data_IF_666931990614
#
_entry.id   IF_666931990614
#
_cell.length_a   1.000
_cell.length_b   1.000
_cell.length_c   1.000
_cell.angle_alpha   90.00
_cell.angle_beta   90.00
_cell.angle_gamma   90.00
#
_symmetry.space_group_name_H-M   'P 1'
#
loop_
_entity.id
_entity.type
_entity.pdbx_description
1 polymer ?
#
# COMPACT_ATOMS: atom_id res chain seq x y z
N UNK A 1 19.62 15.03 -31.70
CA UNK A 1 19.69 14.09 -31.40
C UNK A 1 20.77 13.92 -30.03
N UNK A 2 22.01 14.61 -30.40
CA UNK A 2 22.63 14.86 -29.10
C UNK A 2 22.70 15.24 -27.75
N UNK A 3 21.58 16.96 -28.02
CA UNK A 3 21.07 17.39 -27.02
C UNK A 3 20.16 16.68 -25.94
N UNK A 4 19.07 16.42 -26.58
CA UNK A 4 18.44 15.21 -25.81
C UNK A 4 18.92 13.97 -24.74
N UNK A 5 19.66 13.38 -25.66
CA UNK A 5 21.34 12.59 -24.81
C UNK A 5 21.66 13.13 -23.60
N UNK A 6 22.29 14.17 -23.65
CA UNK A 6 22.49 15.16 -22.60
C UNK A 6 21.87 15.47 -21.51
N UNK A 7 20.52 16.01 -21.78
CA UNK A 7 18.98 16.11 -21.11
C UNK A 7 19.14 14.89 -20.11
N UNK A 8 18.70 13.64 -21.22
CA UNK A 8 18.17 12.76 -20.17
C UNK A 8 19.30 11.95 -19.63
N UNK A 9 20.72 11.95 -19.72
CA UNK A 9 21.44 11.70 -18.69
C UNK A 9 21.33 12.69 -17.32
N UNK A 10 21.54 13.93 -17.72
CA UNK A 10 21.01 14.84 -16.40
C UNK A 10 19.95 14.52 -15.49
N UNK A 11 18.44 14.10 -16.32
CA UNK A 11 17.23 13.49 -15.48
C UNK A 11 17.68 12.45 -14.52
N UNK A 12 18.38 11.51 -15.50
CA UNK A 12 19.00 10.32 -14.58
C UNK A 12 19.88 11.04 -12.75
N UNK A 13 20.94 11.65 -13.00
CA UNK A 13 21.70 12.22 -12.56
C UNK A 13 20.44 12.58 -11.04
N UNK A 14 19.68 13.37 -11.70
CA UNK A 14 18.55 14.04 -10.51
C UNK A 14 17.68 12.98 -9.69
N UNK A 15 17.43 12.06 -10.64
CA UNK A 15 16.70 10.77 -10.48
C UNK A 15 17.07 9.68 -9.38
N UNK A 16 18.43 9.92 -9.65
CA UNK A 16 19.57 8.87 -8.77
C UNK A 16 19.73 9.82 -7.62
N UNK A 17 19.89 10.99 -7.57
CA UNK A 17 19.90 11.91 -6.17
C UNK A 17 18.63 11.83 -5.46
N UNK A 18 17.43 11.68 -6.28
CA UNK A 18 16.02 11.99 -5.08
C UNK A 18 16.23 9.92 -4.53
N UNK A 19 16.83 8.97 -5.29
CA UNK A 19 16.56 8.08 -4.65
C UNK A 19 17.71 7.72 -3.51
N UNK A 20 18.47 8.71 -3.46
CA UNK A 20 19.53 8.77 -2.27
C UNK A 20 19.00 9.29 -1.51
N UNK A 21 18.00 10.86 -1.49
CA UNK A 21 17.53 11.65 -0.61
C UNK A 21 16.23 10.48 0.27
N UNK A 22 15.70 9.91 -0.85
CA UNK A 22 14.65 9.00 0.21
C UNK A 22 15.22 7.83 0.73
N UNK A 23 16.49 7.20 0.81
CA UNK A 23 16.83 6.11 0.96
C UNK A 23 16.59 6.01 2.53
N UNK A 24 16.91 6.95 3.24
CA UNK A 24 17.23 7.03 4.42
C UNK A 24 15.56 7.00 5.63
N UNK A 25 14.43 7.47 4.83
CA UNK A 25 13.20 7.97 5.50
C UNK A 25 12.64 6.72 5.39
N UNK A 26 12.14 5.77 6.50
CA UNK A 26 11.48 4.98 7.41
C UNK A 26 10.25 5.37 7.67
N UNK A 27 8.97 5.53 7.22
CA UNK A 27 8.07 6.42 7.93
C UNK A 27 7.94 5.25 8.84
N UNK A 28 7.67 3.77 8.59
CA UNK A 28 6.97 3.17 9.44
C UNK A 28 7.71 3.26 10.82
N UNK A 29 9.04 2.98 10.74
CA UNK A 29 10.29 2.69 11.62
C UNK A 29 9.76 3.84 12.61
N UNK A 30 9.41 5.33 11.65
CA UNK A 30 9.73 6.31 12.68
C UNK A 30 8.33 6.54 13.56
N UNK A 31 7.12 5.84 13.07
CA UNK A 31 6.09 5.96 14.10
C UNK A 31 5.33 4.98 14.95
N UNK A 32 5.95 3.18 14.75
CA UNK A 32 5.83 2.35 15.10
C UNK A 32 5.76 1.87 16.35
N UNK A 33 5.04 2.05 17.57
CA UNK A 33 5.01 1.41 19.14
C UNK A 33 6.00 -0.01 18.91
N UNK A 34 6.67 0.05 20.70
CA UNK A 34 7.83 -0.78 20.84
C UNK A 34 6.60 -2.46 21.41
N UNK A 35 7.23 -3.50 21.39
CA UNK A 35 6.53 -4.04 21.47
C UNK A 35 6.60 -4.57 23.06
N UNK A 36 6.67 -3.27 24.10
CA UNK A 36 6.73 -3.31 25.84
C UNK A 36 5.24 -2.81 25.68
N UNK A 37 4.96 -1.48 24.73
CA UNK A 37 3.54 -0.81 24.83
C UNK A 37 2.43 -2.48 24.64
N UNK A 38 2.22 -2.95 24.05
CA UNK A 38 1.65 -4.51 23.74
C UNK A 38 1.63 -4.94 25.14
N UNK A 39 2.62 -5.39 25.48
CA UNK A 39 2.35 -6.20 26.60
C UNK A 39 2.12 -5.48 28.26
N UNK A 40 2.63 -4.11 28.18
CA UNK A 40 1.49 -3.24 29.08
C UNK A 40 -0.18 -3.43 29.02
N UNK A 41 -0.22 -2.63 27.76
CA UNK A 41 -1.51 -3.06 27.67
C UNK A 41 -2.62 -4.12 28.08
N UNK A 42 -2.27 -5.09 27.61
CA UNK A 42 -3.10 -6.10 28.50
C UNK A 42 -2.45 -6.69 29.61
N UNK A 43 -1.20 -6.40 30.24
CA UNK A 43 -1.17 -6.21 31.92
C UNK A 43 -2.22 -5.41 32.58
N UNK A 44 -2.51 -4.38 31.49
CA UNK A 44 -3.97 -3.75 32.39
C UNK A 44 -5.18 -4.04 31.69
N UNK A 45 -4.97 -5.07 31.45
CA UNK A 45 -6.06 -6.25 30.40
C UNK A 45 -7.65 -5.39 29.49
N UNK A 46 -6.46 -4.19 28.62
CA UNK A 46 -7.29 -3.65 27.65
C UNK A 46 -8.00 -2.26 28.34
N UNK A 47 -7.73 -1.80 29.95
CA UNK A 47 -8.77 -0.65 30.85
C UNK A 47 -8.08 0.61 30.25
N UNK A 48 -6.48 0.51 29.98
CA UNK A 48 -6.03 1.54 30.74
C UNK A 48 -5.34 1.90 28.97
N UNK A 49 -5.55 3.35 28.41
CA UNK A 49 -5.10 4.16 27.47
C UNK A 49 -3.00 3.58 27.50
N UNK A 50 -2.79 2.90 26.09
CA UNK A 50 -1.31 2.41 26.12
C UNK A 50 -0.54 4.38 26.40
N UNK A 51 0.45 4.06 27.17
CA UNK A 51 1.47 4.96 27.77
C UNK A 51 2.05 5.80 26.42
N UNK A 52 1.53 6.31 25.51
CA UNK A 52 2.38 7.08 24.17
C UNK A 52 2.18 8.61 24.72
N UNK A 53 3.46 9.15 24.55
CA UNK A 53 3.08 10.81 24.73
C UNK A 53 3.94 11.42 23.78
N UNK A 54 4.22 12.44 23.31
CA UNK A 54 4.93 13.34 22.38
C UNK A 54 6.23 13.12 22.76
N UNK A 55 6.79 13.04 24.05
CA UNK A 55 8.17 12.50 24.20
C UNK A 55 8.49 11.25 24.04
N UNK A 56 7.63 9.94 23.63
CA UNK A 56 8.23 9.07 23.08
C UNK A 56 8.76 9.11 22.38
N UNK A 57 8.29 10.20 20.56
CA UNK A 57 8.34 10.15 19.80
C UNK A 57 9.45 11.38 19.80
N UNK A 58 9.99 12.03 20.78
CA UNK A 58 11.28 13.41 20.64
C UNK A 58 12.36 12.18 21.11
N UNK A 59 12.32 11.51 21.59
CA UNK A 59 13.14 10.83 22.43
C UNK A 59 13.76 9.52 21.66
N UNK A 60 12.95 9.36 20.45
CA UNK A 60 13.43 8.11 19.23
C UNK A 60 14.70 8.65 17.86
N UNK A 61 15.40 8.17 17.80
CA UNK A 61 16.17 8.56 17.24
C UNK A 61 15.82 7.84 15.32
N UNK A 62 15.59 8.75 15.18
CA UNK A 62 15.38 8.71 13.26
C UNK A 62 16.13 8.26 12.45
N UNK A 63 17.18 7.76 12.73
CA UNK A 63 18.57 7.52 11.78
C UNK A 63 18.93 8.79 10.97
N UNK A 64 18.26 9.77 10.49
CA UNK A 64 18.30 11.15 9.80
C UNK A 64 17.77 11.82 10.22
N UNK A 65 18.12 13.27 10.01
CA UNK A 65 17.74 14.63 10.23
C UNK A 65 16.65 14.89 9.24
N UNK A 66 15.31 15.09 9.68
CA UNK A 66 14.00 15.59 8.65
C UNK A 66 14.19 17.00 8.19
N UNK A 67 14.91 17.85 9.13
CA UNK A 67 15.01 19.16 8.47
C UNK A 67 15.99 19.42 7.39
N UNK A 68 17.22 18.85 7.67
CA UNK A 68 18.04 18.95 6.20
C UNK A 68 17.57 18.33 5.17
N UNK A 69 16.86 17.02 5.68
CA UNK A 69 16.54 16.14 4.20
C UNK A 69 15.20 16.88 3.68
N UNK A 70 14.50 18.05 4.44
CA UNK A 70 13.39 18.76 3.47
C UNK A 70 13.92 20.04 3.05
N UNK A 71 15.09 20.46 3.46
CA UNK A 71 15.75 21.62 2.37
C UNK A 71 16.54 20.82 1.21
N UNK A 72 17.07 19.48 1.55
CA UNK A 72 17.58 18.87 0.37
C UNK A 72 16.60 18.66 -0.62
N UNK A 73 15.49 18.05 -0.48
CA UNK A 73 14.25 17.59 -1.48
C UNK A 73 14.30 19.54 -1.79
N UNK A 74 13.97 20.32 -1.41
CA UNK A 74 13.47 21.70 -1.54
C UNK A 74 15.03 22.15 -2.48
N UNK A 75 15.96 21.93 -2.31
CA UNK A 75 17.00 22.29 -3.61
C UNK A 75 16.92 21.35 -4.92
N UNK A 76 16.77 20.38 -4.60
CA UNK A 76 16.83 19.19 -5.87
C UNK A 76 15.64 19.78 -6.78
N UNK A 77 14.31 20.25 -6.08
CA UNK A 77 13.53 20.53 -7.33
C UNK A 77 13.87 21.89 -7.51
N UNK A 78 14.52 22.76 -7.02
CA UNK A 78 14.99 24.10 -7.85
C UNK A 78 15.84 23.13 -8.97
N UNK A 79 16.59 22.10 -8.64
CA UNK A 79 17.73 22.20 -9.73
C UNK A 79 17.06 21.25 -10.74
N UNK A 80 16.23 20.65 -10.64
CA UNK A 80 14.80 20.06 -11.22
C UNK A 80 14.66 21.21 -12.24
N UNK A 81 14.16 21.74 -11.85
CA UNK A 81 13.72 23.48 -13.09
C UNK A 81 14.47 23.79 -13.15
N UNK A 82 15.93 24.30 -12.65
CA UNK A 82 16.67 25.03 -13.61
C UNK A 82 17.23 24.17 -14.35
N UNK A 83 17.66 22.67 -14.72
CA UNK A 83 18.26 21.86 -15.58
C UNK A 83 16.99 21.17 -16.44
N UNK A 84 16.06 20.80 -16.52
CA UNK A 84 15.34 20.20 -16.78
C UNK A 84 13.97 21.02 -17.53
N UNK A 85 13.55 21.92 -16.88
CA UNK A 85 12.80 23.25 -17.34
C UNK A 85 11.72 23.27 -16.76
N UNK A 86 10.67 24.13 -16.13
CA UNK A 86 9.58 23.81 -15.06
C UNK A 86 8.20 22.85 -16.16
N UNK A 87 8.46 23.12 -17.65
CA UNK A 87 7.39 22.71 -18.24
C UNK A 87 7.25 21.24 -18.83
N UNK A 88 8.61 20.73 -18.45
CA UNK A 88 9.18 19.48 -18.88
C UNK A 88 8.43 18.29 -18.20
N UNK A 89 7.63 17.32 -19.01
CA UNK A 89 6.95 15.93 -18.54
C UNK A 89 7.69 15.81 -17.14
N UNK A 90 8.89 15.12 -17.34
CA UNK A 90 9.60 14.73 -16.53
C UNK A 90 10.10 15.41 -15.17
N UNK A 91 10.00 16.80 -15.38
CA UNK A 91 10.50 17.89 -14.13
C UNK A 91 9.07 17.86 -13.25
N UNK A 92 8.03 18.06 -13.89
CA UNK A 92 6.91 18.01 -13.24
C UNK A 92 7.02 16.35 -12.63
N UNK A 93 6.76 15.59 -12.61
CA UNK A 93 6.87 14.08 -12.40
C UNK A 93 7.64 14.13 -10.78
N UNK A 94 8.81 14.45 -10.98
CA UNK A 94 10.06 14.66 -9.75
C UNK A 94 9.89 15.95 -9.10
N UNK A 95 9.60 17.02 -9.49
CA UNK A 95 9.19 18.05 -8.39
C UNK A 95 7.78 17.50 -7.19
N UNK A 96 6.65 17.05 -8.33
CA UNK A 96 5.77 16.84 -7.31
C UNK A 96 6.55 15.34 -6.06
N UNK A 97 7.09 14.70 -6.74
CA UNK A 97 7.70 13.46 -5.63
C UNK A 97 9.00 14.04 -4.79
N UNK A 98 9.83 15.35 -4.88
CA UNK A 98 9.92 16.49 -4.06
C UNK A 98 9.19 16.67 -3.05
N UNK A 99 7.83 17.33 -3.58
CA UNK A 99 6.45 18.06 -2.54
C UNK A 99 6.29 17.21 -1.59
N UNK A 100 5.95 15.67 -2.49
CA UNK A 100 5.08 14.73 -1.22
C UNK A 100 6.22 14.31 -0.18
N UNK A 101 7.50 14.24 -0.71
CA UNK A 101 8.72 13.64 0.80
C UNK A 101 9.16 14.71 1.56
N UNK A 102 8.65 16.06 1.50
CA UNK A 102 9.16 17.18 2.05
C UNK A 102 7.59 17.35 2.96
N UNK A 103 6.36 16.92 2.55
CA UNK A 103 4.90 16.87 3.23
C UNK A 103 5.20 15.42 4.44
N UNK A 104 6.03 14.55 3.89
CA UNK A 104 6.35 13.07 4.59
C UNK A 104 6.94 13.49 5.66
N UNK A 105 8.17 14.36 5.77
CA UNK A 105 8.99 14.71 6.62
C UNK A 105 8.37 15.72 7.61
N UNK A 106 7.50 16.60 7.15
CA UNK A 106 6.79 17.30 7.99
C UNK A 106 5.94 16.09 8.98
N UNK A 107 5.39 15.38 8.29
CA UNK A 107 4.48 14.23 8.96
C UNK A 107 5.07 13.72 10.34
N UNK A 108 6.73 13.18 9.78
CA UNK A 108 7.01 12.36 10.86
C UNK A 108 7.64 14.10 11.71
N UNK A 109 8.24 14.97 11.53
CA UNK A 109 8.68 16.21 12.34
C UNK A 109 7.56 16.43 13.04
N UNK A 110 6.02 16.13 12.97
CA UNK A 110 4.73 16.36 13.48
C UNK A 110 4.60 15.22 14.79
N UNK A 111 5.00 14.36 14.64
CA UNK A 111 4.69 13.04 15.62
C UNK A 111 4.34 13.39 16.90
N UNK A 112 2.92 13.05 17.29
CA UNK A 112 2.50 13.18 18.78
C UNK A 112 1.85 14.77 19.01
N UNK A 113 1.11 15.37 18.00
CA UNK A 113 0.79 15.81 17.39
C UNK A 113 -0.45 16.13 16.61
N UNK A 114 -1.48 16.79 16.76
CA UNK A 114 -2.68 16.95 15.36
C UNK A 114 -2.30 17.38 14.17
N UNK A 115 -1.47 18.03 14.02
CA UNK A 115 -0.27 17.87 12.80
C UNK A 115 -0.37 16.59 11.95
N UNK A 116 0.33 15.46 12.93
CA UNK A 116 0.87 14.43 12.02
C UNK A 116 -0.42 13.83 11.25
N UNK A 117 -1.56 14.20 12.04
CA UNK A 117 -3.00 13.39 11.35
C UNK A 117 -3.02 14.59 9.67
N UNK A 118 -3.17 15.93 10.26
CA UNK A 118 -3.14 16.98 8.72
C UNK A 118 -2.76 16.63 7.78
N UNK A 119 -1.18 16.56 8.04
CA UNK A 119 -0.17 15.95 6.53
C UNK A 119 -0.77 14.43 6.23
N UNK A 120 -1.30 13.38 7.44
CA UNK A 120 -2.03 12.16 7.04
C UNK A 120 -2.37 12.04 5.64
N UNK A 121 -3.58 13.17 6.29
CA UNK A 121 -4.94 13.36 5.76
C UNK A 121 -4.51 13.87 4.12
N UNK A 122 -3.53 14.93 3.90
CA UNK A 122 -3.22 15.01 2.79
C UNK A 122 -2.32 14.34 1.72
N UNK A 123 -1.89 13.52 2.58
CA UNK A 123 -0.78 12.80 2.00
C UNK A 123 -1.53 10.77 1.45
N UNK A 124 -2.64 10.81 2.42
CA UNK A 124 -3.43 9.53 2.04
C UNK A 124 -4.92 10.06 1.56
N UNK A 125 -5.60 10.87 2.17
CA UNK A 125 -7.20 11.02 2.14
C UNK A 125 -7.32 11.24 3.33
N UNK A 126 -8.48 11.37 3.68
CA UNK A 126 -9.80 11.17 4.91
C UNK A 126 -10.55 9.86 4.55
N UNK A 127 -11.23 9.41 5.55
CA UNK A 127 -12.61 8.32 5.53
C UNK A 127 -13.51 8.88 4.52
N UNK A 128 -13.71 10.04 5.00
CA UNK A 128 -15.01 10.81 4.19
C UNK A 128 -15.05 11.37 3.49
N UNK A 129 -13.66 11.37 2.30
CA UNK A 129 -13.16 11.73 1.02
C UNK A 129 -14.49 10.97 0.33
N UNK A 130 -15.10 11.34 -1.10
CA UNK A 130 -15.42 10.96 -2.10
C UNK A 130 -14.87 10.58 -3.34
N UNK A 131 -15.23 10.08 -3.98
CA UNK A 131 -14.65 9.68 -5.52
C UNK A 131 -15.34 10.96 -6.89
N UNK A 132 -16.66 10.71 -6.53
CA UNK A 132 -17.08 11.73 -7.12
C UNK A 132 -18.49 12.64 -6.17
N UNK A 133 -19.29 13.47 -6.70
CA UNK A 133 -20.32 14.41 -6.27
C UNK A 133 -21.56 13.40 -5.87
N UNK A 134 -21.86 13.04 -4.61
CA UNK A 134 -22.87 12.23 -4.39
C UNK A 134 -22.32 11.07 -4.55
N UNK A 135 -21.18 10.58 -4.78
CA UNK A 135 -20.93 8.58 -4.76
C UNK A 135 -20.78 8.61 -2.96
N UNK A 136 -20.89 7.16 -2.78
CA UNK A 136 -20.42 7.44 -1.58
C UNK A 136 -19.06 7.65 -0.60
N UNK A 137 -18.81 7.56 0.39
CA UNK A 137 -17.48 7.95 0.87
C UNK A 137 -16.79 6.69 1.19
N UNK A 138 -15.35 6.61 1.46
CA UNK A 138 -14.61 5.46 2.05
C UNK A 138 -15.16 4.46 2.61
N UNK A 139 -15.49 5.50 4.02
CA UNK A 139 -15.82 4.78 5.26
C UNK A 139 -17.21 3.94 4.80
N UNK A 140 -17.99 4.68 3.91
CA UNK A 140 -19.43 4.04 3.25
C UNK A 140 -19.23 2.78 2.40
N UNK A 141 -17.78 3.03 1.58
CA UNK A 141 -17.37 1.99 0.27
C UNK A 141 -17.47 0.55 1.67
N UNK A 142 -16.45 1.08 2.96
CA UNK A 142 -16.33 0.04 3.98
C UNK A 142 -16.91 -0.88 4.28
N UNK A 143 -18.27 0.22 4.40
CA UNK A 143 -19.44 -1.04 5.64
C UNK A 143 -20.20 -1.84 3.96
N UNK A 144 -20.25 -1.05 3.26
CA UNK A 144 -20.63 -2.36 2.13
C UNK A 144 -20.27 -3.31 1.67
N UNK A 145 -18.78 -3.18 1.71
CA UNK A 145 -17.95 -4.71 2.02
C UNK A 145 -18.43 -5.54 3.14
N UNK A 146 -18.99 -4.77 3.80
CA UNK A 146 -18.43 -5.84 5.06
C UNK A 146 -19.58 -6.69 5.36
N UNK A 147 -20.69 -5.97 4.55
CA UNK A 147 -22.28 -6.61 4.58
C UNK A 147 -22.48 -8.14 4.26
N UNK A 148 -22.24 -8.20 3.07
CA UNK A 148 -21.36 -10.07 2.41
C UNK A 148 -20.39 -10.66 3.33
N UNK A 149 -19.51 -10.33 3.64
CA UNK A 149 -18.60 -11.14 4.26
C UNK A 149 -19.05 -11.37 5.57
N UNK A 150 -19.70 -10.45 6.73
CA UNK A 150 -20.33 -11.07 8.17
C UNK A 150 -20.91 -12.83 8.03
N UNK A 151 -21.59 -13.07 6.75
CA UNK A 151 -22.02 -14.34 6.68
C UNK A 151 -20.78 -15.32 6.49
N UNK A 152 -19.97 -14.93 5.85
CA UNK A 152 -18.87 -15.65 5.23
C UNK A 152 -18.06 -16.03 6.56
N UNK A 153 -17.71 -15.08 7.41
CA UNK A 153 -16.88 -15.02 8.49
C UNK A 153 -17.42 -16.45 9.47
N UNK A 154 -17.79 -17.19 9.22
CA UNK A 154 -18.15 -18.22 9.82
C UNK A 154 -17.22 -19.35 9.38
N UNK A 155 -16.37 -19.70 10.38
CA UNK A 155 -15.41 -20.90 10.48
C UNK A 155 -15.59 -22.08 10.07
N UNK A 156 -16.73 -22.55 10.25
CA UNK A 156 -17.76 -23.64 10.17
C UNK A 156 -18.04 -23.92 8.55
N UNK A 157 -17.90 -22.28 7.60
CA UNK A 157 -18.24 -22.56 6.48
C UNK A 157 -17.03 -22.68 5.67
N UNK A 158 -15.68 -21.51 6.41
CA UNK A 158 -14.95 -21.66 5.74
C UNK A 158 -13.49 -21.83 6.48
N UNK A 159 -12.89 -23.03 6.92
CA UNK A 159 -12.22 -23.36 7.48
C UNK A 159 -10.68 -22.49 7.27
N UNK A 160 -9.81 -21.99 8.35
CA UNK A 160 -8.44 -21.05 8.01
C UNK A 160 -7.52 -22.85 7.76
N UNK A 161 -6.52 -22.22 6.82
CA UNK A 161 -5.62 -22.97 6.65
C UNK A 161 -4.53 -23.05 7.77
N UNK A 162 -3.97 -24.15 8.00
CA UNK A 162 -3.42 -24.52 9.10
C UNK A 162 -1.81 -23.82 8.54
N UNK A 163 -1.33 -23.21 10.52
CA UNK A 163 -0.17 -22.64 9.72
C UNK A 163 0.98 -23.61 10.97
N UNK A 164 1.41 -24.22 9.57
CA UNK A 164 2.29 -25.91 9.70
C UNK A 164 3.59 -25.98 9.01
N UNK A 165 3.83 -24.36 8.52
CA UNK A 165 5.04 -24.33 7.92
C UNK A 165 6.08 -23.56 8.69
N UNK A 166 7.06 -24.20 9.19
CA UNK A 166 8.05 -23.29 9.72
C UNK A 166 9.08 -22.01 8.88
N UNK A 167 9.01 -21.12 9.30
CA UNK A 167 9.97 -19.39 8.78
C UNK A 167 10.95 -20.10 7.70
N UNK A 168 11.84 -21.25 8.09
CA UNK A 168 13.13 -21.46 7.07
C UNK A 168 12.50 -22.29 6.22
N UNK A 169 11.28 -22.97 6.45
CA UNK A 169 10.58 -23.63 5.19
C UNK A 169 10.56 -22.44 4.50
N UNK A 170 9.25 -22.06 4.85
CA UNK A 170 9.06 -20.78 4.05
C UNK A 170 9.54 -19.96 3.25
N UNK A 171 10.88 -19.42 4.17
CA UNK A 171 11.94 -18.92 3.06
C UNK A 171 12.29 -19.62 2.06
N UNK A 172 12.82 -20.87 2.12
CA UNK A 172 12.88 -21.28 1.16
C UNK A 172 12.20 -21.83 -0.60
N UNK A 173 10.68 -21.36 0.33
CA UNK A 173 10.07 -22.11 -0.93
C UNK A 173 9.42 -21.07 -1.51
N UNK A 174 9.40 -19.45 -0.26
CA UNK A 174 9.11 -18.19 -1.07
C UNK A 174 10.04 -17.72 -2.51
N UNK A 175 11.42 -17.90 -1.65
CA UNK A 175 12.50 -17.48 -2.97
C UNK A 175 12.47 -18.44 -3.83
N UNK A 176 11.85 -19.56 -4.01
CA UNK A 176 11.97 -20.84 -4.61
C UNK A 176 10.93 -20.25 -5.89
N UNK A 177 9.50 -19.96 -5.49
CA UNK A 177 8.51 -19.49 -6.19
C UNK A 177 8.42 -18.17 -7.03
N UNK A 178 9.44 -17.19 -5.89
CA UNK A 178 9.17 -16.07 -6.86
C UNK A 178 10.88 -15.79 -7.63
N UNK A 179 12.19 -16.74 -7.50
CA UNK A 179 12.76 -16.87 -8.58
C UNK A 179 12.01 -17.42 -9.92
N UNK A 180 11.09 -18.46 -9.74
CA UNK A 180 10.31 -18.76 -11.14
C UNK A 180 9.25 -18.08 -11.50
N UNK A 181 8.25 -17.35 -10.43
CA UNK A 181 7.57 -16.53 -11.43
C UNK A 181 8.14 -15.15 -11.51
N UNK A 182 9.20 -14.64 -11.32
CA UNK A 182 10.09 -13.70 -11.75
C UNK A 182 11.89 -13.58 -11.84
N UNK A 183 11.92 -14.31 -13.05
CA UNK A 183 13.41 -14.55 -13.30
C UNK A 183 14.39 -13.42 -13.62
N UNK A 184 15.24 -13.81 -12.54
CA UNK A 184 16.83 -12.81 -12.51
C UNK A 184 15.92 -11.24 -11.83
N UNK A 185 14.87 -11.19 -10.35
CA UNK A 185 14.05 -10.38 -9.71
C UNK A 185 15.50 -10.38 -8.93
N UNK A 186 16.12 -9.21 -8.25
CA UNK A 186 17.21 -9.08 -7.33
C UNK A 186 16.39 -8.65 -6.32
N UNK A 187 15.99 -9.85 -5.38
CA UNK A 187 15.16 -9.74 -4.15
C UNK A 187 15.41 -10.78 -3.31
N UNK A 188 15.57 -10.78 -1.98
CA UNK A 188 16.07 -11.39 -0.73
C UNK A 188 14.91 -11.60 -0.14
N UNK A 189 14.91 -12.95 0.08
CA UNK A 189 13.62 -13.92 1.16
C UNK A 189 15.00 -13.72 2.54
N UNK A 190 14.06 -12.80 3.62
CA UNK A 190 14.98 -13.08 4.89
C UNK A 190 14.34 -13.42 5.91
N UNK A 191 15.18 -14.28 7.09
CA UNK A 191 13.97 -13.79 8.39
C UNK A 191 14.50 -12.97 9.13
N UNK A 192 13.56 -12.40 9.81
CA UNK A 192 13.91 -11.12 10.59
C UNK A 192 12.98 -11.61 12.75
N UNK A 193 13.89 -11.35 13.57
CA UNK A 193 13.50 -11.45 14.76
C UNK A 193 12.56 -10.48 15.17
N UNK A 194 12.65 -9.37 14.80
CA UNK A 194 12.17 -7.97 15.54
C UNK A 194 10.95 -7.09 14.20
N UNK A 195 10.41 -7.98 13.58
CA UNK A 195 9.16 -7.55 12.82
C UNK A 195 7.83 -7.68 13.55
N UNK A 196 6.78 -6.93 13.77
CA UNK A 196 5.77 -7.35 14.36
C UNK A 196 4.79 -7.90 13.71
N UNK A 197 4.87 -7.99 12.40
CA UNK A 197 4.40 -8.87 11.48
C UNK A 197 4.45 -9.88 10.95
N UNK A 198 3.82 -10.67 10.64
CA UNK A 198 4.34 -12.30 9.89
C UNK A 198 5.36 -12.16 8.72
N UNK A 199 4.70 -10.76 8.12
CA UNK A 199 6.04 -10.67 6.84
C UNK A 199 5.60 -9.08 6.92
N UNK A 200 7.13 -8.42 6.11
CA UNK A 200 7.07 -7.31 5.67
C UNK A 200 8.26 -7.07 4.72
N UNK A 201 8.19 -6.00 3.39
CA UNK A 201 8.88 -6.03 2.34
C UNK A 201 9.37 -4.35 2.35
N UNK A 202 11.10 -4.80 2.12
CA UNK A 202 11.37 -3.47 1.58
C UNK A 202 11.54 -3.51 -0.07
N UNK A 203 12.80 -2.87 -0.38
CA UNK A 203 13.23 -2.74 -1.53
C UNK A 203 13.99 -3.75 -2.93
N UNK A 204 14.21 -4.25 -2.01
CA UNK A 204 15.24 -5.55 -2.53
C UNK A 204 15.03 -6.64 -1.35
N UNK A 205 14.10 -6.70 -0.35
CA UNK A 205 13.70 -7.97 -0.10
C UNK A 205 12.15 -8.65 0.44
N UNK A 206 11.75 -9.60 1.61
CA UNK A 206 10.57 -9.56 1.83
C UNK A 206 11.61 -10.39 3.43
N UNK A 207 11.04 -9.65 4.51
CA UNK A 207 10.87 -10.23 5.88
C UNK A 207 9.96 -11.13 6.18
N UNK A 208 10.53 -12.66 6.57
CA UNK A 208 9.64 -12.96 7.08
C UNK A 208 9.83 -13.30 8.77
N UNK A 209 8.89 -13.43 9.70
CA UNK A 209 9.00 -13.77 11.52
C UNK A 209 9.68 -14.51 11.36
N UNK A 210 10.69 -14.59 11.99
CA UNK A 210 11.25 -16.58 12.65
C UNK A 210 10.11 -17.40 13.78
N UNK A 211 9.43 -16.32 14.14
CA UNK A 211 8.82 -17.11 15.63
C UNK A 211 7.66 -16.97 15.21
N UNK A 212 7.10 -17.20 13.74
CA UNK A 212 5.35 -17.94 13.22
C UNK A 212 5.61 -18.81 12.22
N UNK A 213 4.85 -19.45 12.46
CA UNK A 213 4.26 -20.38 11.59
C UNK A 213 3.89 -19.84 10.13
N UNK A 214 3.89 -20.36 9.04
CA UNK A 214 2.83 -19.67 7.71
C UNK A 214 1.69 -21.12 7.61
N UNK A 215 0.66 -20.58 6.63
CA UNK A 215 -0.08 -21.53 6.04
C UNK A 215 0.30 -20.98 4.70
N UNK A 216 0.22 -22.34 3.75
CA UNK A 216 0.41 -22.41 2.13
C UNK A 216 -0.03 -20.69 1.47
N UNK A 217 -1.68 -20.85 2.04
CA UNK A 217 -2.28 -19.70 1.56
C UNK A 217 -1.36 -18.38 1.91
N UNK A 218 -0.93 -17.91 3.00
CA UNK A 218 -0.28 -16.90 3.32
C UNK A 218 1.10 -16.52 2.50
N UNK A 219 1.79 -17.49 2.50
CA UNK A 219 2.80 -17.89 1.21
C UNK A 219 2.23 -17.19 -0.16
N UNK A 220 1.32 -17.90 -0.88
CA UNK A 220 1.02 -17.22 -1.89
C UNK A 220 0.56 -15.95 -1.85
N UNK A 221 -0.17 -15.71 -1.08
CA UNK A 221 -0.29 -13.87 -0.95
C UNK A 221 0.85 -13.05 -0.98
N UNK A 222 1.70 -13.38 0.01
CA UNK A 222 3.20 -13.04 0.21
C UNK A 222 3.67 -12.74 -1.33
N UNK A 223 3.83 -14.04 -1.78
CA UNK A 223 4.05 -13.61 -3.68
C UNK A 223 3.75 -12.60 -4.64
N UNK A 224 2.11 -13.02 -4.14
CA UNK A 224 1.60 -12.07 -5.04
C UNK A 224 1.52 -10.79 -4.18
N UNK A 225 1.65 -10.46 -3.05
CA UNK A 225 1.41 -9.14 -2.96
C UNK A 225 2.58 -8.50 -2.58
N UNK A 226 3.61 -9.01 -2.04
CA UNK A 226 5.06 -8.34 -1.49
C UNK A 226 5.93 -8.79 -2.80
N UNK A 227 5.87 -10.03 -3.39
CA UNK A 227 6.94 -10.24 -4.56
C UNK A 227 6.48 -9.55 -5.49
N UNK A 228 5.59 -9.96 -6.25
CA UNK A 228 5.14 -9.08 -7.70
C UNK A 228 5.09 -7.92 -7.97
N UNK A 229 3.61 -7.39 -6.37
CA UNK A 229 3.61 -5.83 -6.40
C UNK A 229 4.59 -5.09 -6.09
N UNK A 230 5.01 -5.37 -4.90
CA UNK A 230 6.09 -3.99 -4.12
C UNK A 230 7.16 -3.99 -4.67
N UNK A 231 8.02 -5.32 -4.65
CA UNK A 231 9.30 -6.02 -5.11
C UNK A 231 9.34 -5.94 -6.70
N UNK A 232 8.68 -6.11 -7.38
CA UNK A 232 8.55 -6.49 -8.85
C UNK A 232 8.48 -4.75 -10.00
N UNK A 233 7.70 -3.94 -8.93
CA UNK A 233 7.77 -2.29 -9.10
C UNK A 233 8.91 -1.63 -8.98
N UNK A 234 9.37 -1.89 -7.52
CA UNK A 234 10.42 -1.67 -7.27
C UNK A 234 11.84 -1.57 -7.95
N UNK A 235 11.68 -3.15 -8.51
CA UNK A 235 13.22 -3.57 -9.60
C UNK A 235 12.20 -3.00 -10.87
N UNK A 236 11.86 -2.87 -11.58
CA UNK A 236 11.19 -2.05 -12.76
C UNK A 236 11.82 -0.93 -12.54
N UNK A 237 11.51 -0.19 -11.43
CA UNK A 237 11.75 1.24 -11.49
C UNK A 237 13.11 1.69 -11.05
N UNK A 238 13.77 0.54 -10.41
CA UNK A 238 15.56 0.46 -10.59
C UNK A 238 15.42 0.37 -11.95
N UNK A 239 15.21 -0.38 -12.97
CA UNK A 239 15.63 -0.67 -13.88
C UNK A 239 15.45 1.01 -15.29
N UNK A 240 14.77 1.17 -14.98
CA UNK A 240 14.68 2.84 -15.66
C UNK A 240 15.71 3.26 -15.78
N UNK A 241 16.05 3.81 -17.45
CA UNK A 241 17.37 4.42 -18.18
C UNK A 241 16.97 5.71 -17.19
N UNK A 242 16.46 6.04 -17.13
CA UNK A 242 16.18 8.21 -16.90
C UNK A 242 15.65 8.10 -15.33
N UNK A 243 14.85 7.33 -15.19
CA UNK A 243 13.94 7.78 -14.28
C UNK A 243 13.40 6.63 -13.23
N UNK A 244 14.95 6.39 -12.31
CA UNK A 244 14.89 5.64 -11.18
C UNK A 244 14.36 5.85 -9.89
N UNK A 245 13.88 7.52 -10.03
CA UNK A 245 13.50 7.76 -8.91
C UNK A 245 11.62 7.07 -8.98
N UNK A 246 11.21 5.93 -9.95
CA UNK A 246 10.40 5.12 -10.33
C UNK A 246 10.32 3.78 -9.15
N UNK A 247 11.50 3.86 -8.48
CA UNK A 247 11.50 2.70 -7.82
C UNK A 247 11.07 2.86 -6.36
N UNK A 248 11.03 4.44 -5.94
CA UNK A 248 10.60 4.73 -5.14
C UNK A 248 9.50 5.41 -4.77
N UNK A 249 8.60 5.05 -3.55
CA UNK A 249 7.09 5.07 -3.54
C UNK A 249 6.80 6.52 -3.16
N UNK A 250 6.12 7.28 -3.14
CA UNK A 250 5.61 8.45 -2.82
C UNK A 250 4.23 8.33 -2.01
N UNK A 251 3.72 8.80 -1.12
CA UNK A 251 2.23 8.80 -0.47
C UNK A 251 1.23 8.24 -1.99
N UNK A 252 1.26 9.01 -2.57
CA UNK A 252 0.27 9.25 -3.60
C UNK A 252 0.25 8.10 -4.48
N UNK A 253 1.66 7.27 -4.69
CA UNK A 253 1.69 6.16 -5.41
C UNK A 253 1.35 5.08 -4.69
N UNK A 254 1.26 4.78 -3.50
CA UNK A 254 1.38 4.17 -2.28
C UNK A 254 0.30 3.79 -2.63
N UNK A 255 -1.11 4.68 -2.89
CA UNK A 255 -2.66 4.07 -3.07
C UNK A 255 -2.59 3.21 -4.42
N UNK A 256 -1.88 3.52 -5.19
CA UNK A 256 -1.35 2.59 -6.37
C UNK A 256 -1.16 1.36 -6.65
N UNK A 257 -0.27 1.47 -5.39
CA UNK A 257 0.55 0.40 -4.87
C UNK A 257 -0.36 -0.87 -4.38
N UNK A 258 -0.95 0.03 -3.34
CA UNK A 258 -1.94 -0.90 -2.87
C UNK A 258 -2.81 -1.50 -2.98
N UNK A 259 -3.77 -0.56 -3.84
CA UNK A 259 -4.70 -1.05 -4.84
C UNK A 259 -4.29 -2.11 -5.94
N UNK A 260 -3.31 -2.37 -6.49
CA UNK A 260 -2.96 -3.20 -7.72
C UNK A 260 -2.41 -4.56 -6.78
N UNK A 261 -1.95 -4.22 -5.77
CA UNK A 261 -1.80 -5.59 -4.72
C UNK A 261 -2.95 -6.27 -4.40
N UNK A 262 -3.76 -5.66 -3.57
CA UNK A 262 -5.10 -6.12 -2.80
C UNK A 262 -6.07 -6.55 -4.86
N UNK A 263 -5.90 -5.82 -5.72
CA UNK A 263 -6.69 -6.20 -6.91
C UNK A 263 -5.68 -7.84 -7.35
N UNK A 264 -5.02 -7.40 -7.85
CA UNK A 264 -4.02 -9.22 -7.55
C UNK A 264 -4.23 -10.07 -6.88
N UNK A 265 -4.63 -10.01 -5.38
CA UNK A 265 -5.26 -10.40 -4.59
C UNK A 265 -6.12 -11.50 -4.70
N UNK A 266 -7.36 -10.72 -5.28
CA UNK A 266 -8.22 -11.05 -5.56
C UNK A 266 -8.58 -11.62 -7.15
N UNK A 267 -8.00 -11.60 -7.98
CA UNK A 267 -7.73 -11.89 -9.31
C UNK A 267 -7.19 -13.10 -9.33
N UNK A 268 -5.74 -13.18 -8.81
CA UNK A 268 -5.39 -14.64 -8.61
C UNK A 268 -6.19 -15.73 -7.79
N UNK A 269 -7.35 -15.31 -6.75
CA UNK A 269 -7.60 -15.89 -6.34
C UNK A 269 -7.38 -16.18 -4.33
N UNK A 270 -6.11 -15.47 -3.98
CA UNK A 270 -4.81 -15.63 -2.67
C UNK A 270 -6.19 -15.03 -2.19
N UNK A 271 -6.87 -14.39 -2.11
CA UNK A 271 -7.02 -13.25 -0.81
C UNK A 271 -8.54 -14.37 -0.65
N UNK A 272 -9.35 -13.88 0.96
CA UNK A 272 -9.85 -14.45 1.32
C UNK A 272 -10.71 -13.51 1.75
N UNK A 273 -12.59 -14.26 2.37
CA UNK A 273 -13.34 -13.15 3.24
C UNK A 273 -12.67 -12.57 4.76
N UNK A 274 -11.82 -13.70 5.25
CA UNK A 274 -10.67 -12.61 6.37
C UNK A 274 -9.91 -11.76 5.58
N UNK A 275 -9.39 -12.01 5.09
CA UNK A 275 -8.35 -11.01 4.49
C UNK A 275 -8.93 -9.61 4.39
N UNK A 276 -9.91 -9.88 2.98
CA UNK A 276 -10.79 -8.37 3.07
C UNK A 276 -11.38 -8.31 4.26
N UNK A 277 -11.91 -8.39 4.89
CA UNK A 277 -12.49 -8.21 6.18
C UNK A 277 -11.45 -7.72 7.44
N UNK A 278 -10.29 -7.98 7.28
CA UNK A 278 -8.94 -7.21 8.10
C UNK A 278 -8.92 -5.73 7.32
N UNK A 279 -8.84 -5.94 5.83
CA UNK A 279 -9.11 -4.79 5.74
C UNK A 279 -9.86 -3.51 5.48
N UNK A 280 -11.21 -3.93 5.45
CA UNK A 280 -12.44 -2.63 5.83
C UNK A 280 -12.45 -2.91 7.70
N UNK A 281 -11.88 -3.29 8.62
CA UNK A 281 -11.72 -3.13 9.61
C UNK A 281 -10.64 -2.27 10.04
N UNK A 282 -9.43 -2.28 8.96
CA UNK A 282 -8.51 -1.08 9.09
C UNK A 282 -9.10 0.26 8.95
N UNK A 283 -10.23 0.64 7.65
CA UNK A 283 -11.16 1.43 7.52
C UNK A 283 -11.98 2.34 8.53
N UNK A 284 -12.59 1.20 8.99
CA UNK A 284 -13.45 1.13 9.88
C UNK A 284 -12.79 1.94 11.64
N UNK A 285 -11.83 1.32 11.95
CA UNK A 285 -10.38 1.64 12.98
C UNK A 285 -9.96 3.33 12.86
N UNK A 286 -9.90 3.50 11.29
CA UNK A 286 -9.15 4.73 11.07
C UNK A 286 -10.76 5.78 11.53
N UNK A 287 -11.82 5.67 10.81
CA UNK A 287 -13.34 6.21 10.61
C UNK A 287 -13.43 6.73 12.25
N UNK A 288 -13.41 5.56 12.85
CA UNK A 288 -14.17 6.11 14.37
C UNK A 288 -13.03 6.64 15.10
N UNK A 289 -11.92 6.52 14.93
CA UNK A 289 -10.44 7.23 15.66
C UNK A 289 -10.35 8.73 14.81
N UNK A 290 -11.23 9.20 13.87
CA UNK A 290 -11.13 10.56 12.77
C UNK A 290 -12.58 11.07 13.71
N UNK A 291 -13.56 10.26 14.00
CA UNK A 291 -14.49 10.56 14.74
C UNK A 291 -14.48 10.90 16.31
N UNK A 292 -13.37 11.01 17.03
CA UNK A 292 -12.96 11.22 18.27
C UNK A 292 -12.93 9.68 19.15
N UNK A 293 -13.46 8.57 18.49
CA UNK A 293 -12.85 7.79 19.17
C UNK A 293 -11.26 7.21 20.24
N UNK A 294 -10.86 6.87 20.90
CA UNK A 294 -9.38 6.68 21.64
C UNK A 294 -8.95 5.63 21.25
N UNK A 295 -8.02 4.81 21.60
CA UNK A 295 -7.33 3.54 21.55
C UNK A 295 -8.00 2.34 21.91
N UNK A 296 -8.68 2.72 22.83
CA UNK A 296 -9.71 1.34 23.85
C UNK A 296 -10.63 1.29 23.17
N UNK A 297 -11.54 2.36 22.62
CA UNK A 297 -12.76 2.51 22.28
C UNK A 297 -12.76 1.92 20.76
N UNK A 298 -11.43 1.80 19.82
CA UNK A 298 -11.47 1.45 18.77
C UNK A 298 -10.86 -0.34 19.33
N UNK A 299 -10.33 -0.41 20.15
CA UNK A 299 -9.79 -1.93 20.16
C UNK A 299 -10.92 -2.39 20.73
N UNK A 300 -12.22 -1.88 21.33
CA UNK A 300 -13.26 -2.54 21.77
C UNK A 300 -14.28 -3.03 21.20
N UNK A 301 -14.48 -2.01 20.11
CA UNK A 301 -15.38 -2.34 19.00
C UNK A 301 -14.67 -3.62 18.34
N UNK A 302 -13.90 -3.68 17.73
CA UNK A 302 -13.08 -4.50 17.22
C UNK A 302 -13.27 -6.22 17.81
N UNK A 303 -13.72 -6.08 19.00
CA UNK A 303 -13.73 -7.15 20.20
C UNK A 303 -14.94 -7.58 20.18
N UNK A 304 -15.65 -6.30 19.89
CA UNK A 304 -17.02 -6.76 19.66
C UNK A 304 -17.54 -7.02 18.32
N UNK A 305 -16.84 -6.71 17.29
CA UNK A 305 -16.86 -8.01 15.81
C UNK A 305 -16.65 -8.91 15.83
N UNK A 306 -15.86 -9.72 17.04
CA UNK A 306 -15.38 -10.88 17.02
C UNK A 306 -13.85 -11.11 16.43
N UNK A 307 -13.06 -10.00 16.49
CA UNK A 307 -11.56 -10.34 16.28
C UNK A 307 -11.01 -10.84 17.46
N UNK A 308 -9.61 -11.46 17.51
CA UNK A 308 -8.91 -11.79 18.34
C UNK A 308 -8.43 -10.49 19.28
N UNK A 309 -7.86 -10.65 20.84
CA UNK A 309 -7.53 -9.57 21.22
C UNK A 309 -6.27 -9.01 20.55
N UNK A 310 -5.24 -10.22 19.99
CA UNK A 310 -3.53 -9.55 18.65
C UNK A 310 -4.05 -8.82 17.59
N UNK A 311 -4.76 -9.16 17.09
CA UNK A 311 -5.44 -8.57 15.86
C UNK A 311 -5.92 -7.32 16.31
N UNK A 312 -6.96 -6.95 16.97
CA UNK A 312 -7.87 -5.97 17.32
C UNK A 312 -6.88 -4.99 18.04
N UNK A 313 -5.58 -5.30 18.74
CA UNK A 313 -4.46 -4.81 19.30
C UNK A 313 -3.85 -3.73 17.88
N UNK A 314 -3.34 -4.89 17.15
CA UNK A 314 -2.66 -4.48 15.87
C UNK A 314 -3.44 -3.85 14.85
N UNK A 315 -4.38 -3.65 14.46
CA UNK A 315 -5.17 -2.83 14.58
C UNK A 315 -5.38 -1.10 14.60
N UNK A 316 -6.00 -1.57 16.15
CA UNK A 316 -5.74 -0.50 16.60
C UNK A 316 -4.34 0.30 16.94
N UNK A 317 -3.05 0.05 16.99
CA UNK A 317 -2.27 0.43 17.15
C UNK A 317 -1.58 0.96 15.86
N UNK A 318 -1.85 0.31 14.76
CA UNK A 318 -1.79 0.94 13.27
C UNK A 318 -2.80 2.15 12.89
N UNK A 319 -4.01 2.38 13.83
CA UNK A 319 -4.37 3.67 13.76
C UNK A 319 -3.92 4.34 13.94
N UNK A 320 -3.20 4.69 15.39
CA UNK A 320 -2.92 5.47 16.36
C UNK A 320 -1.12 5.27 16.55
N UNK A 321 -0.61 4.77 15.86
CA UNK A 321 0.74 4.53 15.69
C UNK A 321 1.36 6.29 15.33
N UNK A 322 2.43 6.92 15.64
CA UNK A 322 2.64 8.37 14.94
C UNK A 322 1.60 9.32 15.90
N UNK A 323 0.85 9.29 16.42
CA UNK A 323 -0.18 10.30 17.38
C UNK A 323 -0.62 9.54 18.45
N UNK A 324 -0.88 10.12 19.41
CA UNK A 324 -1.50 9.99 20.98
C UNK A 324 -2.57 8.92 20.91
N UNK A 325 -2.97 8.37 21.60
CA UNK A 325 -3.58 7.23 21.73
C UNK A 325 -5.01 7.41 21.94
N UNK A 326 -5.16 9.04 22.64
CA UNK A 326 -6.25 9.84 22.50
C UNK A 326 -6.87 10.84 21.41
N UNK A 327 -5.74 10.80 20.34
CA UNK A 327 -5.42 11.64 19.57
C UNK A 327 -6.18 10.98 18.15
N UNK A 328 -5.89 12.04 17.39
CA UNK A 328 -6.32 12.11 15.72
C UNK A 328 -5.44 10.31 15.17
N UNK A 329 -6.02 9.81 14.31
CA UNK A 329 -5.60 8.58 13.49
C UNK A 329 -4.49 8.85 12.37
N UNK A 330 -3.61 8.07 12.13
CA UNK A 330 -2.58 7.63 11.00
C UNK A 330 -3.68 7.43 9.89
N UNK A 331 -3.54 8.38 8.44
CA UNK A 331 -4.75 7.49 7.81
C UNK A 331 -4.25 6.64 6.29
N UNK A 332 -2.59 6.13 6.49
CA UNK A 332 -2.32 5.44 5.59
C UNK A 332 -2.70 4.34 5.43
N UNK A 333 -4.07 3.55 6.19
CA UNK A 333 -4.40 2.06 5.82
C UNK A 333 -5.57 2.41 4.98
N UNK A 334 -6.27 3.65 4.78
CA UNK A 334 -7.46 4.04 3.72
C UNK A 334 -6.61 3.67 2.26
N UNK A 335 -5.23 3.56 2.43
CA UNK A 335 -5.03 3.44 0.95
C UNK A 335 -5.38 1.98 -0.09
N UNK A 336 -5.56 1.10 0.73
CA UNK A 336 -5.85 -0.51 0.38
C UNK A 336 -7.24 0.15 -0.52
N UNK A 337 -8.40 0.08 0.05
CA UNK A 337 -9.67 -0.02 -0.56
C UNK A 337 -9.79 1.08 -1.19
N UNK A 338 -9.30 2.59 -1.30
CA UNK A 338 -9.14 3.77 -2.00
C UNK A 338 -8.47 3.22 -3.41
N UNK A 339 -7.17 2.46 -3.15
CA UNK A 339 -6.58 1.98 -4.28
C UNK A 339 -6.96 1.09 -5.01
N UNK A 340 -7.83 0.13 -4.24
CA UNK A 340 -8.74 -0.94 -5.45
C UNK A 340 -9.81 -0.40 -5.82
N UNK A 341 -10.50 0.60 -5.59
CA UNK A 341 -11.73 1.09 -6.42
C UNK A 341 -10.82 1.73 -7.30
N UNK A 342 -9.67 2.85 -7.56
CA UNK A 342 -9.42 3.49 -8.31
C UNK A 342 -9.12 2.45 -9.56
N UNK A 343 -7.93 1.36 -8.82
CA UNK A 343 -7.38 0.88 -9.72
C UNK A 343 -8.47 -0.71 -10.93
N UNK A 344 -9.04 -1.10 -10.11
CA UNK A 344 -10.02 -1.65 -10.64
C UNK A 344 -11.06 -1.05 -11.31
N UNK A 345 -11.57 0.23 -11.18
CA UNK A 345 -11.82 1.49 -12.34
C UNK A 345 -11.08 1.07 -13.43
N UNK A 346 -9.77 1.37 -13.38
CA UNK A 346 -8.99 2.31 -14.17
C UNK A 346 -9.01 0.74 -15.54
N UNK A 347 -8.70 -0.52 -15.04
CA UNK A 347 -8.74 -1.43 -15.76
C UNK A 347 -10.06 -1.73 -16.50
N UNK A 348 -11.30 -1.55 -15.86
CA UNK A 348 -12.38 -1.16 -16.30
C UNK A 348 -12.37 -0.43 -17.52
N UNK A 349 -11.89 0.49 -17.18
CA UNK A 349 -12.17 1.84 -18.01
C UNK A 349 -11.33 1.63 -19.88
N UNK A 350 -9.86 0.87 -19.38
CA UNK A 350 -8.44 0.27 -20.37
C UNK A 350 -9.82 -0.61 -21.17
N UNK A 351 -10.53 -1.81 -20.76
CA UNK A 351 -11.06 -2.51 -21.23
C UNK A 351 -11.84 -2.10 -22.25
N UNK A 352 -12.71 -1.42 -21.83
CA UNK A 352 -13.89 -0.66 -22.55
C UNK A 352 -13.43 0.10 -23.86
N UNK A 353 -12.49 0.82 -23.64
CA UNK A 353 -11.46 1.90 -24.45
C UNK A 353 -10.55 0.78 -26.21
N UNK A 354 -10.59 -0.73 -25.55
CA UNK A 354 -9.65 -1.53 -25.75
C UNK A 354 -8.40 -1.13 -26.11
N UNK A 355 -7.39 -0.46 -24.40
CA UNK A 355 -6.50 -0.04 -24.47
C UNK A 355 -5.88 -0.81 -23.48
N UNK A 356 -6.08 -2.26 -23.42
CA UNK A 356 -5.44 -3.33 -22.13
C UNK A 356 -3.79 -3.29 -22.76
N UNK A 357 -3.70 -2.90 -24.06
CA UNK A 357 -2.18 -2.53 -24.17
C UNK A 357 -1.25 -1.99 -23.44
N UNK A 358 -2.18 -1.08 -22.52
CA UNK A 358 -1.17 -0.37 -21.77
C UNK A 358 -1.10 -0.39 -20.11
N UNK A 359 -2.21 -1.41 -19.60
CA UNK A 359 -2.18 -1.73 -18.37
C UNK A 359 -0.71 -2.52 -18.04
N UNK A 360 0.43 -2.96 -18.50
CA UNK A 360 1.31 -3.17 -17.86
C UNK A 360 2.18 -2.07 -17.72
N UNK A 361 1.82 -0.65 -18.18
CA UNK A 361 2.66 0.62 -17.59
C UNK A 361 2.87 0.91 -15.84
N UNK A 362 1.66 0.30 -15.86
CA UNK A 362 1.55 0.36 -14.27
C UNK A 362 2.38 -0.36 -13.19
N UNK A 363 3.44 -1.37 -13.69
CA UNK A 363 4.34 -1.88 -13.03
C UNK A 363 5.31 -0.98 -13.67
N UNK A 364 5.88 -0.40 -14.20
CA UNK A 364 7.20 0.44 -14.88
C UNK A 364 7.64 0.97 -13.64
N UNK A 365 7.14 1.11 -12.26
CA UNK A 365 7.61 1.48 -10.85
C UNK A 365 6.70 1.91 -10.35
N UNK A 366 6.83 2.07 -9.13
CA UNK A 366 5.93 3.18 -8.48
C UNK A 366 5.21 4.37 -8.76
N UNK A 367 4.21 4.07 -9.63
CA UNK A 367 3.62 5.38 -9.85
C UNK A 367 2.37 5.70 -9.37
N UNK A 368 2.13 7.08 -9.35
CA UNK A 368 0.61 7.55 -8.83
C UNK A 368 -0.25 7.21 -10.51
N UNK A 369 -1.35 6.76 -10.24
CA UNK A 369 -2.77 6.78 -11.35
C UNK A 369 -2.88 8.16 -11.98
N UNK A 370 -2.89 9.13 -11.04
CA UNK A 370 -2.91 10.05 -11.88
C UNK A 370 -2.04 11.02 -12.99
N UNK A 371 -0.88 10.09 -12.85
CA UNK A 371 0.79 10.19 -13.78
C UNK A 371 0.23 9.29 -14.99
N UNK A 372 -0.56 8.45 -15.09
CA UNK A 372 -0.45 7.47 -15.67
C UNK A 372 -0.85 7.79 -17.23
N UNK A 373 -1.38 8.46 -17.69
CA UNK A 373 -0.78 9.55 -19.12
C UNK A 373 0.10 10.11 -18.96
N UNK A 374 1.12 10.86 -18.29
CA UNK A 374 2.58 11.00 -18.22
C UNK A 374 3.33 9.90 -18.53
N UNK A 375 3.03 8.91 -17.82
CA UNK A 375 3.58 7.71 -17.84
C UNK A 375 3.76 6.72 -19.34
N UNK A 376 2.44 7.01 -19.81
CA UNK A 376 2.13 6.81 -21.42
C UNK A 376 3.00 7.67 -22.39
N UNK A 377 2.88 8.79 -21.82
CA UNK A 377 4.10 9.72 -22.96
C UNK A 377 5.29 9.37 -23.11
N UNK A 378 5.72 9.39 -21.84
CA UNK A 378 6.87 9.52 -21.79
C UNK A 378 7.17 7.37 -22.23
N UNK A 379 6.84 6.94 -22.02
CA UNK A 379 6.76 5.67 -23.08
C UNK A 379 6.89 5.18 -24.24
N UNK A 380 6.06 6.14 -24.76
CA UNK A 380 5.79 6.45 -26.18
C UNK A 380 7.16 7.38 -26.94
N UNK A 381 7.72 7.85 -26.13
CA UNK A 381 9.01 8.62 -26.44
C UNK A 381 10.39 7.85 -26.04
N UNK A 382 10.30 6.82 -25.65
CA UNK A 382 11.35 5.79 -25.52
C UNK A 382 11.95 6.33 -23.73
N UNK A 383 11.43 7.23 -23.11
CA UNK A 383 12.21 7.72 -21.90
C UNK A 383 11.54 6.87 -21.49
N UNK A 384 10.41 6.09 -20.84
CA UNK A 384 9.82 5.08 -19.70
C UNK A 384 10.00 3.88 -20.90
N UNK A 385 10.83 2.38 -19.97
CA UNK A 385 10.72 1.33 -20.64
C UNK A 385 9.83 0.64 -20.02
N UNK A 386 9.42 -0.03 -21.12
CA UNK A 386 8.62 -1.42 -20.43
C UNK A 386 8.95 -2.06 -19.17
N UNK A 387 7.85 -2.69 -18.39
CA UNK A 387 8.64 -3.50 -17.18
C UNK A 387 8.99 -4.56 -17.32
N UNK A 388 10.00 -5.22 -16.95
CA UNK A 388 10.52 -6.61 -17.12
C UNK A 388 10.32 -7.59 -16.08
N UNK A 389 9.47 -6.93 -14.98
CA UNK A 389 9.01 -7.80 -14.03
C UNK A 389 7.28 -7.80 -14.20
N UNK A 390 6.89 -8.79 -14.39
CA UNK A 390 5.23 -8.49 -14.66
C UNK A 390 4.88 -10.09 -14.08
N UNK A 391 3.69 -9.50 -13.09
CA UNK A 391 2.91 -10.97 -12.15
C UNK A 391 2.49 -11.57 -13.43
N UNK A 392 2.33 -13.28 -13.58
CA UNK A 392 1.60 -14.31 -14.38
C UNK A 392 0.22 -13.65 -15.18
N UNK A 393 -0.60 -12.89 -14.33
CA UNK A 393 -2.09 -12.83 -15.10
C UNK A 393 -1.57 -11.60 -15.96
N UNK A 394 -0.80 -10.56 -15.56
CA UNK A 394 -0.21 -9.77 -16.79
C UNK A 394 0.59 -9.80 -17.89
N UNK A 395 1.42 -11.07 -18.25
CA UNK A 395 2.21 -11.51 -18.78
C UNK A 395 1.17 -11.95 -19.82
N UNK A 396 0.04 -12.55 -19.48
CA UNK A 396 -1.01 -12.78 -20.56
C UNK A 396 -1.81 -11.89 -19.98
N UNK A 397 -2.94 -11.39 -20.72
CA UNK A 397 -4.09 -10.21 -20.41
C UNK A 397 -5.21 -10.91 -21.09
N UNK A 398 -5.21 -12.35 -21.54
CA UNK A 398 -6.69 -12.63 -22.20
C UNK A 398 -7.33 -13.16 -21.03
N UNK A 399 -6.76 -13.84 -20.13
CA UNK A 399 -7.37 -14.29 -18.57
C UNK A 399 -8.24 -13.27 -17.73
N UNK A 400 -7.50 -12.22 -17.43
CA UNK A 400 -7.80 -10.97 -17.01
C UNK A 400 -9.01 -10.08 -17.81
N UNK A 401 -8.84 -10.06 -18.91
CA UNK A 401 -9.68 -8.89 -19.81
C UNK A 401 -11.16 -9.94 -20.15
N UNK A 402 -10.72 -11.72 -19.85
CA UNK A 402 -12.15 -12.39 -19.92
C UNK A 402 -12.99 -11.82 -19.02
N UNK A 403 -12.61 -12.10 -17.23
CA UNK A 403 -12.92 -11.99 -16.40
C UNK A 403 -13.17 -10.33 -16.17
N UNK A 404 -12.54 -9.53 -16.29
CA UNK A 404 -13.10 -7.84 -16.13
C UNK A 404 -14.70 -7.69 -17.22
N UNK A 405 -14.61 -8.49 -18.49
CA UNK A 405 -15.37 -8.41 -19.60
C UNK A 405 -17.01 -9.09 -18.67
N UNK A 406 -16.50 -10.01 -18.24
CA UNK A 406 -17.63 -10.94 -17.68
C UNK A 406 -18.54 -9.98 -16.07
N UNK A 407 -17.53 -9.89 -15.68
CA UNK A 407 -18.11 -9.43 -14.32
C UNK A 407 -18.42 -7.82 -14.57
N UNK A 408 -17.96 -6.96 -15.55
CA UNK A 408 -19.27 -5.74 -16.10
C UNK A 408 -20.34 -6.02 -16.76
N UNK A 409 -20.83 -7.34 -17.44
CA UNK A 409 -21.47 -7.69 -18.02
C UNK A 409 -22.74 -8.25 -17.04
N UNK A 410 -22.51 -8.82 -16.23
CA UNK A 410 -22.84 -9.60 -14.96
C UNK A 410 -23.57 -8.33 -14.11
N UNK A 411 -22.43 -7.69 -13.66
CA UNK A 411 -23.21 -6.20 -12.83
C UNK A 411 -23.54 -5.47 -13.25
N UNK A 412 -24.14 -5.59 -14.57
CA UNK A 412 -25.18 -4.61 -15.42
C UNK A 412 -26.54 -5.10 -15.11
N UNK A 413 -26.55 -6.70 -14.49
CA UNK A 413 -27.90 -7.31 -14.43
C UNK A 413 -28.47 -6.40 -13.06
N UNK A 414 -30.17 -6.29 -12.48
CA UNK A 414 -30.47 -5.76 -11.63
C UNK A 414 -29.96 -7.49 -10.48
N UNK A 415 -29.45 -6.97 -9.77
CA UNK A 415 -29.36 -8.16 -8.38
C UNK A 415 -30.40 -8.26 -7.43
N UNK A 416 -30.96 -7.34 -7.43
CA UNK A 416 -32.12 -7.24 -6.32
C UNK A 416 -33.40 -8.54 -6.45
N UNK A 417 -33.30 -8.60 -8.11
CA UNK A 417 -34.24 -9.36 -8.78
C UNK A 417 -33.89 -10.71 -8.59
N UNK A 418 -32.64 -11.08 -8.76
CA UNK A 418 -31.75 -12.19 -8.88
C UNK A 418 -31.85 -12.25 -7.38
N UNK A 419 -31.38 -12.12 -6.47
CA UNK A 419 -31.50 -12.72 -5.24
C UNK A 419 -33.05 -12.86 -4.93
N UNK A 420 -33.76 -12.05 -4.84
CA UNK A 420 -35.56 -12.49 -4.74
C UNK A 420 -35.92 -13.78 -5.42
N UNK A 421 -35.77 -14.36 -6.94
CA UNK A 421 -35.53 -15.31 -7.57
C UNK A 421 -34.91 -16.79 -7.21
N UNK A 422 -33.94 -16.10 -6.01
CA UNK A 422 -32.91 -17.39 -5.93
C UNK A 422 -33.15 -17.55 -4.21
N UNK A 423 -33.63 -16.18 -3.90
CA UNK A 423 -33.72 -16.50 -2.27
C UNK A 423 -34.62 -17.83 -1.40
N UNK A 424 -35.42 -18.57 -2.42
CA UNK A 424 -35.77 -19.86 -2.09
C UNK A 424 -35.71 -21.01 -1.73
N UNK A 425 -33.46 -20.76 -2.69
CA UNK A 425 -32.50 -22.16 -2.48
C UNK A 425 -32.02 -22.01 -1.30
N UNK A 426 -32.15 -21.11 -0.86
CA UNK A 426 -30.83 -20.95 0.80
C UNK A 426 -32.14 -20.56 2.15
#
# INVERSE_FOLDING_TARGET
MANNKKLLHQVRQLSDKMVELQAPIRVLDAVNWDKSVKQEFFKYKAERLPNITRDTYLQRDLGFDPENLRHAFSTLEQEISRTIGQLNPMARLMKRMCTEYRQVLRMIESRGTPDFHYYSVELYGHPHDVFHAGDPTLAELAIMLEEPLVRLMDHSILPDDPKDIPAEQALSYLDSVLNKSMPGLNARVILSDGIVSDAAAGSDYIKLNKEVMFSQRELDLLEAHEGWIHVGTTQNGLAQPYLTCLAKGTPSSTVTQEGLAVLTEIITLRSTPRRLSKLINRIRAVTLATDGADFIEVFRYLRDKGLSEEDSYTIASRTFRGSLPDGLPFTKDLAYIKGFVLTYNFFRVAVQKGRIDLLPLLLVGKINLDDFRLISELHEQGIVVAPKFLPPHFQDLRGLVTWLSFGRFIGSLKFDQLEKDYSPLF
#
